data_IF_895649142542
#
_entry.id   IF_895649142542
#
_cell.length_a   1.000
_cell.length_b   1.000
_cell.length_c   1.000
_cell.angle_alpha   90.00
_cell.angle_beta   90.00
_cell.angle_gamma   90.00
#
_symmetry.space_group_name_H-M   'P 1'
#
loop_
_entity.id
_entity.type
_entity.pdbx_description
1 polymer ?
#
# COMPACT_ATOMS: atom_id res chain seq x y z
N UNK A 1 -16.51 0.50 -6.58
CA UNK A 1 -16.26 1.63 -5.81
C UNK A 1 -15.28 2.42 -6.36
N UNK A 2 -15.55 3.78 -6.40
CA UNK A 2 -14.47 4.81 -7.23
C UNK A 2 -14.43 5.60 -6.44
N UNK A 3 -13.34 6.29 -6.11
CA UNK A 3 -13.28 7.28 -5.14
C UNK A 3 -12.34 8.44 -5.87
N UNK A 4 -12.53 9.73 -5.47
CA UNK A 4 -11.65 10.82 -6.34
C UNK A 4 -11.78 11.64 -5.07
N UNK A 5 -10.45 12.65 -4.94
CA UNK A 5 -10.32 13.77 -4.43
C UNK A 5 -11.17 14.79 -5.08
N UNK A 6 -11.36 16.23 -4.38
CA UNK A 6 -12.53 16.91 -4.83
C UNK A 6 -11.68 17.73 -5.46
N UNK A 7 -10.02 18.29 -5.89
CA UNK A 7 -9.20 18.92 -6.28
C UNK A 7 -9.16 19.25 -7.59
N UNK A 8 -8.73 17.65 -8.18
CA UNK A 8 -8.03 16.94 -9.40
C UNK A 8 -8.84 16.68 -10.09
N UNK A 9 -10.13 17.91 -10.61
CA UNK A 9 -11.23 17.50 -12.14
C UNK A 9 -9.98 17.13 -13.08
N UNK A 10 -9.11 16.90 -13.79
CA UNK A 10 -8.37 16.15 -14.69
C UNK A 10 -7.94 14.81 -14.46
N UNK A 11 -7.61 14.64 -13.38
CA UNK A 11 -7.17 12.87 -12.89
C UNK A 11 -7.86 11.38 -12.70
N UNK A 12 -7.50 10.45 -13.15
CA UNK A 12 -8.66 9.17 -12.58
C UNK A 12 -8.94 9.28 -11.31
N UNK A 13 -9.52 8.29 -10.74
CA UNK A 13 -10.10 8.31 -9.52
C UNK A 13 -8.99 7.67 -8.42
N UNK A 14 -8.81 7.98 -7.56
CA UNK A 14 -7.49 8.31 -6.47
C UNK A 14 -7.69 6.64 -5.74
N UNK A 15 -8.21 6.53 -5.70
CA UNK A 15 -8.95 5.16 -5.02
C UNK A 15 -9.84 4.79 -5.51
N UNK A 16 -9.48 3.24 -5.77
CA UNK A 16 -10.83 2.41 -6.44
C UNK A 16 -10.49 0.59 -6.02
N UNK A 17 -11.87 0.28 -5.36
CA UNK A 17 -11.90 -1.04 -5.39
C UNK A 17 -12.88 -1.94 -6.49
N UNK A 18 -12.62 -2.87 -6.46
CA UNK A 18 -13.74 -4.32 -7.23
C UNK A 18 -13.83 -5.37 -6.13
N UNK A 19 -14.86 -5.45 -6.13
CA UNK A 19 -15.02 -7.29 -5.86
C UNK A 19 -15.77 -8.06 -6.39
N UNK A 20 -15.16 -8.85 -7.25
CA UNK A 20 -15.75 -9.97 -8.14
C UNK A 20 -16.10 -11.39 -7.29
N UNK A 21 -17.30 -11.98 -7.77
CA UNK A 21 -17.34 -13.05 -6.42
C UNK A 21 -17.09 -14.58 -7.67
N UNK A 22 -16.89 -15.60 -7.32
CA UNK A 22 -16.68 -16.57 -7.91
C UNK A 22 -16.99 -17.70 -7.02
N UNK A 23 -18.40 -18.53 -7.10
CA UNK A 23 -19.01 -19.53 -6.73
C UNK A 23 -18.51 -20.93 -6.73
N UNK A 24 -18.26 -21.44 -7.12
CA UNK A 24 -16.89 -22.42 -7.91
C UNK A 24 -15.72 -22.80 -8.16
N UNK A 25 -15.06 -21.68 -7.47
CA UNK A 25 -13.29 -21.59 -7.51
C UNK A 25 -12.78 -22.82 -7.19
N UNK A 26 -12.28 -23.69 -8.05
CA UNK A 26 -11.83 -24.93 -7.12
C UNK A 26 -10.08 -24.71 -7.39
N UNK A 27 -9.45 -24.79 -6.42
CA UNK A 27 -8.26 -24.92 -6.00
C UNK A 27 -7.66 -26.43 -6.23
N UNK A 28 -6.23 -26.23 -6.55
CA UNK A 28 -5.34 -27.91 -6.25
C UNK A 28 -6.10 -28.27 -4.84
N UNK A 29 -6.21 -29.32 -5.08
CA UNK A 29 -7.35 -30.62 -4.27
C UNK A 29 -8.69 -30.44 -4.60
N UNK A 30 -9.13 -29.47 -5.81
CA UNK A 30 -10.52 -30.48 -6.07
C UNK A 30 -11.60 -29.58 -5.51
N UNK A 31 -12.20 -29.30 -4.46
CA UNK A 31 -13.14 -29.15 -3.50
C UNK A 31 -13.13 -27.39 -4.12
N UNK A 32 -14.73 -27.49 -4.82
CA UNK A 32 -15.36 -25.91 -5.16
C UNK A 32 -15.38 -24.95 -3.81
N UNK A 33 -15.54 -23.76 -3.63
CA UNK A 33 -15.14 -22.88 -2.94
C UNK A 33 -15.91 -21.74 -3.10
N UNK A 34 -16.79 -20.68 -2.56
CA UNK A 34 -16.69 -19.64 -2.61
C UNK A 34 -16.00 -18.43 -2.88
N UNK A 35 -15.34 -17.91 -3.31
CA UNK A 35 -14.07 -16.77 -3.15
C UNK A 35 -14.41 -15.60 -3.97
N UNK A 36 -14.01 -14.61 -3.24
CA UNK A 36 -14.36 -13.17 -3.44
C UNK A 36 -12.99 -13.05 -3.90
N UNK A 37 -12.81 -11.81 -4.83
CA UNK A 37 -11.68 -10.87 -5.17
C UNK A 37 -11.82 -10.00 -5.08
N UNK A 38 -10.92 -9.10 -3.77
CA UNK A 38 -10.72 -7.84 -3.92
C UNK A 38 -9.43 -6.86 -4.59
N UNK A 39 -10.24 -6.59 -5.98
CA UNK A 39 -8.86 -6.16 -6.31
C UNK A 39 -9.21 -4.53 -5.96
N UNK A 40 -7.61 -3.78 -5.29
CA UNK A 40 -7.76 -2.30 -5.05
C UNK A 40 -6.85 -1.59 -6.34
N UNK A 41 -7.50 -0.77 -6.94
CA UNK A 41 -6.50 0.44 -8.23
C UNK A 41 -6.25 1.39 -8.16
N UNK A 42 -5.58 2.06 -8.50
CA UNK A 42 -5.58 3.85 -8.28
C UNK A 42 -4.02 4.36 -8.00
N UNK A 43 -3.59 4.93 -9.49
CA UNK A 43 -3.16 6.15 -9.14
C UNK A 43 -3.40 6.98 -10.72
N UNK A 44 -3.73 7.93 -11.19
CA UNK A 44 -3.41 8.73 -12.30
C UNK A 44 -2.11 8.82 -12.91
N UNK A 45 -1.89 8.06 -13.67
CA UNK A 45 -0.35 8.06 -14.17
C UNK A 45 0.85 9.05 -14.29
N UNK A 46 0.16 10.22 -14.14
CA UNK A 46 0.44 11.59 -14.55
C UNK A 46 1.45 12.28 -13.77
N UNK A 47 1.15 11.92 -11.93
CA UNK A 47 1.97 12.89 -10.62
C UNK A 47 2.78 12.30 -10.84
N UNK A 48 3.98 12.54 -11.39
CA UNK A 48 5.30 12.61 -10.56
C UNK A 48 5.30 14.12 -9.80
N UNK A 49 3.84 14.67 -9.52
CA UNK A 49 3.59 15.20 -8.70
C UNK A 49 2.81 15.45 -7.44
N UNK A 50 2.56 14.08 -6.81
CA UNK A 50 1.98 12.91 -6.01
C UNK A 50 2.97 12.85 -5.23
N UNK A 51 3.94 11.74 -5.53
CA UNK A 51 5.01 11.78 -4.73
C UNK A 51 5.12 12.44 -3.32
N UNK A 52 5.34 13.86 -3.14
CA UNK A 52 5.85 14.48 -2.58
C UNK A 52 4.44 14.86 -1.65
N UNK A 53 3.03 14.57 -1.94
CA UNK A 53 1.59 14.75 -0.92
C UNK A 53 1.13 13.90 -0.39
N UNK A 54 1.00 12.88 -0.91
CA UNK A 54 0.63 11.33 -0.91
C UNK A 54 1.19 10.00 -0.35
N UNK A 55 2.37 9.78 -0.82
CA UNK A 55 3.12 8.61 -1.24
C UNK A 55 4.18 9.32 -0.13
N UNK A 56 4.59 10.52 0.39
CA UNK A 56 5.97 10.49 1.19
C UNK A 56 5.07 10.76 2.83
N UNK A 57 3.79 10.74 2.69
CA UNK A 57 2.97 10.78 4.15
C UNK A 57 3.84 9.71 5.10
N UNK A 58 5.04 9.52 5.21
CA UNK A 58 5.14 8.49 6.03
C UNK A 58 6.22 8.90 7.18
N UNK A 59 6.26 10.22 7.01
CA UNK A 59 6.71 10.95 8.96
C UNK A 59 5.89 10.31 9.73
N UNK A 60 4.57 10.27 9.46
CA UNK A 60 3.12 10.22 10.57
C UNK A 60 2.45 8.84 10.30
N UNK A 61 2.65 8.21 11.61
CA UNK A 61 2.11 6.67 11.85
C UNK A 61 0.72 6.75 12.27
N UNK A 62 0.23 5.83 12.33
CA UNK A 62 -1.42 5.43 13.20
C UNK A 62 -0.77 3.84 14.12
N UNK A 63 -1.45 4.18 15.20
CA UNK A 63 -1.50 2.85 15.29
C UNK A 63 -2.27 1.74 15.34
N UNK A 64 -1.87 0.42 14.48
CA UNK A 64 -2.95 -0.15 13.67
C UNK A 64 -3.87 -0.61 14.63
N UNK A 65 -3.35 -1.28 15.27
CA UNK A 65 -3.83 -2.30 16.45
C UNK A 65 -5.26 -1.60 17.01
N UNK A 66 -4.66 -0.44 17.56
CA UNK A 66 -5.73 0.29 18.20
C UNK A 66 -6.99 1.49 17.50
N UNK A 67 -6.43 0.91 15.66
CA UNK A 67 -7.15 1.38 14.77
C UNK A 67 -8.08 0.87 14.18
N UNK A 68 -7.70 -0.52 13.65
CA UNK A 68 -8.56 -1.58 13.06
C UNK A 68 -9.48 -2.07 14.35
N UNK A 69 -9.51 -1.77 15.53
CA UNK A 69 -10.08 -2.52 17.17
C UNK A 69 -11.35 -1.44 16.68
N UNK A 70 -11.58 -0.66 15.72
CA UNK A 70 -12.74 -0.11 15.59
C UNK A 70 -13.62 -0.13 14.84
N UNK A 71 -12.85 -0.96 14.07
CA UNK A 71 -13.78 -0.96 12.45
C UNK A 71 -15.38 -1.97 12.53
N UNK A 72 -15.52 -3.13 13.37
CA UNK A 72 -16.43 -3.50 13.49
C UNK A 72 -17.95 -2.83 13.26
N UNK A 73 -17.44 -1.87 14.08
CA UNK A 73 -19.43 -1.11 14.20
C UNK A 73 -19.15 -0.25 12.89
N UNK A 74 -17.73 0.61 13.31
CA UNK A 74 -17.62 1.83 12.17
C UNK A 74 -15.83 2.01 12.05
N UNK A 75 -15.31 2.23 10.85
CA UNK A 75 -14.15 2.50 11.04
C UNK A 75 -13.71 4.01 11.82
N UNK A 76 -12.96 4.59 12.72
CA UNK A 76 -12.95 5.75 13.11
C UNK A 76 -11.97 6.47 12.54
N UNK A 77 -12.59 7.78 11.68
CA UNK A 77 -11.32 8.81 11.19
C UNK A 77 -10.07 8.25 11.80
N UNK A 78 -9.01 8.58 10.41
CA UNK A 78 -7.71 7.86 10.95
C UNK A 78 -7.23 9.25 12.16
N UNK A 79 -6.29 8.58 12.96
CA UNK A 79 -5.50 9.98 13.99
C UNK A 79 -4.46 9.12 14.16
N UNK A 80 -3.46 10.02 13.81
CA UNK A 80 -2.11 9.95 13.86
C UNK A 80 -1.64 9.76 15.49
N UNK A 81 -0.61 8.58 15.82
CA UNK A 81 0.09 8.55 16.86
C UNK A 81 1.07 9.23 17.24
N UNK A 82 1.16 9.77 18.38
CA UNK A 82 1.98 11.08 18.51
C UNK A 82 3.92 10.38 18.60
N UNK A 83 4.71 10.71 18.01
CA UNK A 83 6.05 10.70 17.77
C UNK A 83 6.77 10.36 18.91
N UNK A 84 5.82 10.72 20.27
CA UNK A 84 7.22 10.36 21.79
C UNK A 84 6.10 8.81 21.98
N UNK A 85 4.82 8.55 21.70
CA UNK A 85 4.40 7.15 21.93
C UNK A 85 4.77 6.26 21.03
N UNK A 86 5.26 6.66 19.74
CA UNK A 86 6.05 5.71 18.94
C UNK A 86 7.20 5.57 19.25
N UNK A 87 8.19 6.05 19.74
CA UNK A 87 9.43 6.12 20.02
C UNK A 87 9.54 5.13 21.39
N UNK A 88 8.33 5.28 22.06
CA UNK A 88 7.85 4.04 23.69
C UNK A 88 7.93 2.84 22.99
N UNK A 89 6.99 2.61 22.14
CA UNK A 89 6.79 1.22 21.57
C UNK A 89 6.77 0.98 20.69
N UNK A 90 8.22 0.86 20.27
CA UNK A 90 8.90 0.67 18.86
C UNK A 90 8.43 -0.81 17.99
N UNK A 91 7.67 -1.67 19.35
CA UNK A 91 7.18 -2.72 18.88
C UNK A 91 5.90 -3.09 18.92
N UNK A 92 5.37 -2.02 18.87
CA UNK A 92 3.83 -1.90 18.63
C UNK A 92 3.84 -1.93 16.58
N UNK A 93 2.58 -2.54 16.08
CA UNK A 93 2.58 -2.38 14.59
C UNK A 93 1.74 -1.06 14.20
N UNK A 94 2.75 -0.34 13.55
CA UNK A 94 1.98 0.46 13.15
C UNK A 94 2.11 1.14 11.47
N UNK A 95 1.23 2.14 11.14
CA UNK A 95 1.08 1.64 9.38
C UNK A 95 1.37 3.44 9.28
N UNK A 96 1.53 3.53 8.08
CA UNK A 96 1.79 5.52 7.28
C UNK A 96 0.34 5.92 7.38
N UNK A 97 0.13 7.13 7.98
CA UNK A 97 -0.72 7.77 7.69
C UNK A 97 -1.67 7.68 6.50
N UNK A 98 -0.59 7.53 5.43
CA UNK A 98 -1.47 7.65 3.71
C UNK A 98 -1.97 6.40 3.75
N UNK A 99 -1.35 4.97 4.24
CA UNK A 99 -2.07 3.92 3.86
C UNK A 99 -3.33 3.90 5.14
N UNK A 100 -3.33 4.13 6.05
CA UNK A 100 -4.46 4.28 6.80
C UNK A 100 -5.82 5.16 6.47
N UNK A 101 -5.11 6.17 5.64
CA UNK A 101 -6.49 7.24 5.02
C UNK A 101 -6.80 6.31 3.66
N UNK A 102 -6.15 5.83 2.72
CA UNK A 102 -6.40 5.01 2.12
C UNK A 102 -7.53 3.89 2.12
N UNK A 103 -7.19 3.21 2.97
CA UNK A 103 -7.94 2.12 3.84
C UNK A 103 -9.62 2.73 4.57
N UNK A 104 -9.46 3.64 5.08
CA UNK A 104 -10.37 4.71 5.78
C UNK A 104 -11.52 4.79 4.61
N UNK A 105 -10.89 5.53 3.43
CA UNK A 105 -11.69 5.76 2.02
C UNK A 105 -12.21 4.16 1.26
N UNK A 106 -11.26 3.05 1.35
CA UNK A 106 -11.64 2.10 1.12
C UNK A 106 -13.35 1.33 1.26
N UNK A 107 -12.86 1.66 2.74
CA UNK A 107 -13.97 0.66 3.93
C UNK A 107 -15.36 1.53 3.81
N UNK A 108 -15.32 3.25 4.07
CA UNK A 108 -16.73 3.80 4.17
C UNK A 108 -16.99 4.68 2.94
N UNK A 109 -16.59 4.47 1.96
CA UNK A 109 -16.91 4.68 0.69
C UNK A 109 -18.16 4.15 0.17
N UNK A 110 -19.41 4.41 0.03
CA UNK A 110 -20.44 3.40 -0.80
C UNK A 110 -20.19 2.82 -2.36
N UNK A 111 -20.81 2.09 -2.42
CA UNK A 111 -20.68 1.49 -3.58
C UNK A 111 -21.87 2.10 -4.99
N UNK A 112 -21.25 2.43 -5.93
CA UNK A 112 -21.71 3.38 -6.58
C UNK A 112 -22.89 2.69 -6.93
N UNK A 113 -23.46 3.65 -8.06
CA UNK A 113 -25.30 2.88 -8.58
C UNK A 113 -25.04 2.04 -10.02
N UNK A 114 -25.30 1.23 -10.50
CA UNK A 114 -25.00 -0.09 -11.09
C UNK A 114 -24.18 -1.46 -10.53
N UNK A 115 -23.79 -0.83 -9.23
CA UNK A 115 -23.22 -2.19 -8.52
C UNK A 115 -24.04 -3.27 -7.58
N UNK A 116 -24.04 -4.21 -7.39
CA UNK A 116 -24.58 -5.18 -6.77
C UNK A 116 -25.04 -5.00 -5.20
N UNK A 117 -24.46 -3.92 -4.81
CA UNK A 117 -24.69 -3.68 -3.32
C UNK A 117 -24.84 -2.19 -3.10
N UNK A 118 -24.91 -1.16 -4.18
CA UNK A 118 -25.82 0.00 -4.20
C UNK A 118 -25.58 0.26 -2.68
N UNK A 119 -25.04 1.14 -2.39
CA UNK A 119 -25.71 2.23 -1.29
C UNK A 119 -24.79 1.33 0.15
N UNK A 120 -24.62 0.23 -0.44
CA UNK A 120 -23.87 -0.06 0.99
C UNK A 120 -22.47 0.10 0.97
N UNK A 121 -21.64 0.19 2.13
CA UNK A 121 -19.79 0.42 2.48
C UNK A 121 -19.37 -1.04 2.11
N UNK A 122 -18.09 -0.99 2.19
CA UNK A 122 -17.42 -2.47 2.00
C UNK A 122 -17.29 -2.90 3.47
N UNK A 123 -17.41 -2.63 4.94
CA UNK A 123 -17.45 -2.81 5.45
C UNK A 123 -18.75 -3.78 5.76
N UNK A 124 -19.70 -3.01 5.62
CA UNK A 124 -20.97 -3.25 5.42
C UNK A 124 -21.34 -4.70 4.85
N UNK A 125 -20.50 -4.77 3.62
CA UNK A 125 -20.46 -6.20 2.42
C UNK A 125 -19.95 -7.36 3.43
N UNK A 126 -18.50 -6.71 3.79
CA UNK A 126 -18.01 -7.86 4.83
C UNK A 126 -18.34 -8.63 5.88
N UNK A 127 -19.10 -7.74 6.54
CA UNK A 127 -19.90 -8.57 7.24
C UNK A 127 -21.20 -9.38 6.55
N UNK A 128 -21.73 -8.90 5.36
CA UNK A 128 -22.53 -10.10 5.37
C UNK A 128 -22.37 -10.89 4.71
N UNK A 129 -20.69 -11.62 4.07
CA UNK A 129 -20.28 -11.97 3.47
C UNK A 129 -20.06 -14.04 4.64
N UNK A 130 -20.48 -15.54 3.78
CA UNK A 130 -20.72 -16.23 4.91
C UNK A 130 -19.27 -16.54 5.64
N UNK A 131 -19.12 -17.18 6.76
CA UNK A 131 -18.14 -17.13 7.20
C UNK A 131 -16.93 -18.05 7.22
N UNK A 132 -17.26 -19.55 6.20
CA UNK A 132 -16.71 -19.75 5.27
C UNK A 132 -16.22 -19.24 3.65
N UNK A 133 -16.98 -17.93 3.74
CA UNK A 133 -16.25 -16.78 2.03
C UNK A 133 -14.44 -17.29 2.48
N UNK A 134 -14.10 -17.36 1.10
CA UNK A 134 -12.70 -16.97 0.71
C UNK A 134 -12.73 -15.85 0.36
N UNK A 135 -11.74 -15.08 0.67
CA UNK A 135 -11.50 -13.56 -0.06
C UNK A 135 -10.00 -13.44 -0.56
N UNK A 136 -9.88 -13.12 -1.48
CA UNK A 136 -8.19 -12.94 -2.24
C UNK A 136 -7.94 -11.50 -2.42
N UNK A 137 -7.50 -10.01 -1.57
CA UNK A 137 -7.11 -9.31 -1.76
C UNK A 137 -5.92 -9.09 -2.83
N UNK A 138 -5.79 -8.22 -3.63
CA UNK A 138 -5.29 -7.87 -4.37
C UNK A 138 -4.63 -6.32 -5.28
N UNK A 139 -3.42 -5.98 -5.25
CA UNK A 139 -3.79 -4.44 -5.86
C UNK A 139 -2.04 -4.53 -6.26
N UNK A 140 -1.70 -3.53 -6.92
CA UNK A 140 -0.34 -3.03 -7.57
C UNK A 140 0.05 -1.63 -7.22
N UNK A 141 1.57 -1.11 -6.81
CA UNK A 141 2.04 0.12 -6.43
C UNK A 141 1.79 0.16 -5.25
N UNK A 142 1.40 1.21 -5.04
CA UNK A 142 0.66 1.89 -3.73
C UNK A 142 -0.16 0.98 -3.30
N UNK A 143 -1.10 -0.18 -4.08
CA UNK A 143 -2.19 -0.50 -3.81
C UNK A 143 -1.90 -2.02 -3.73
N UNK A 144 -0.44 -2.02 -3.92
CA UNK A 144 -0.09 -3.34 -3.52
C UNK A 144 0.27 -3.61 -1.80
N UNK A 145 0.05 -1.94 -1.21
CA UNK A 145 0.27 -1.71 0.44
C UNK A 145 -0.75 -1.78 0.59
N UNK A 146 -1.59 -1.43 0.23
CA UNK A 146 -3.02 -1.04 0.60
C UNK A 146 -3.75 -2.53 0.74
N UNK A 147 -3.79 -3.42 -0.27
CA UNK A 147 -4.17 -5.09 -0.17
C UNK A 147 -3.88 -5.51 1.29
N UNK A 148 -2.60 -6.06 1.41
CA UNK A 148 -2.57 -6.75 2.20
C UNK A 148 -3.28 -6.08 4.17
N UNK A 149 -2.76 -4.84 4.32
CA UNK A 149 -2.66 -3.72 4.99
C UNK A 149 -4.56 -4.11 5.46
N UNK A 150 -5.52 -3.59 4.66
CA UNK A 150 -6.76 -4.00 4.35
C UNK A 150 -7.10 -5.69 5.15
N UNK A 151 -6.56 -6.31 4.47
CA UNK A 151 -6.68 -8.06 4.90
C UNK A 151 -6.55 -7.82 5.97
N UNK A 152 -4.94 -7.38 6.64
CA UNK A 152 -4.61 -7.86 7.89
C UNK A 152 -5.29 -7.13 9.26
N UNK A 153 -5.92 -6.09 8.70
CA UNK A 153 -6.80 -5.12 9.66
C UNK A 153 -8.18 -5.80 10.01
N UNK A 154 -8.77 -6.53 8.73
CA UNK A 154 -10.41 -6.89 8.50
C UNK A 154 -9.99 -8.36 9.65
N UNK A 155 -9.28 -9.22 9.69
CA UNK A 155 -9.07 -10.17 10.34
C UNK A 155 -8.73 -9.83 11.57
N UNK A 156 -7.84 -8.97 12.10
CA UNK A 156 -7.48 -8.38 13.24
C UNK A 156 -8.50 -7.63 13.99
N UNK A 157 -9.61 -7.41 13.24
CA UNK A 157 -10.95 -6.81 14.17
C UNK A 157 -12.02 -8.01 14.16
N UNK A 158 -11.60 -9.12 13.59
CA UNK A 158 -12.09 -10.58 14.00
C UNK A 158 -13.67 -9.98 12.62
N UNK A 159 -13.54 -9.07 11.69
CA UNK A 159 -14.29 -9.57 10.84
C UNK A 159 -14.14 -10.11 9.19
N UNK A 160 -13.25 -11.04 9.99
CA UNK A 160 -12.78 -12.03 8.36
C UNK A 160 -11.98 -13.33 9.68
N UNK A 161 -12.23 -14.55 9.44
CA UNK A 161 -11.65 -15.87 9.83
C UNK A 161 -10.66 -16.20 9.40
N UNK A 162 -10.34 -16.03 7.39
CA UNK A 162 -9.88 -16.87 6.85
C UNK A 162 -9.48 -15.50 5.42
N UNK A 163 -8.59 -15.51 5.37
CA UNK A 163 -7.79 -14.26 3.68
C UNK A 163 -6.53 -14.93 3.28
N UNK A 164 -6.74 -15.00 2.12
CA UNK A 164 -5.78 -15.00 1.04
C UNK A 164 -5.14 -13.57 0.65
N UNK A 165 -3.80 -13.13 0.65
CA UNK A 165 -3.41 -11.57 -0.08
C UNK A 165 -2.51 -11.56 -1.15
N UNK A 166 -2.73 -11.37 -1.93
CA UNK A 166 -1.42 -11.47 -2.93
C UNK A 166 -1.13 -9.98 -3.40
N UNK A 167 -0.27 -9.18 -2.98
CA UNK A 167 0.58 -8.58 -3.55
C UNK A 167 1.28 -7.49 -2.30
N UNK A 168 2.67 -7.04 -2.95
CA UNK A 168 2.86 -5.53 -2.06
C UNK A 168 3.56 -5.44 -0.39
N UNK A 169 4.41 -4.48 -0.06
CA UNK A 169 4.99 -4.46 0.84
C UNK A 169 3.72 -4.22 2.35
N UNK A 170 4.12 -4.88 3.46
CA UNK A 170 3.75 -3.72 5.07
C UNK A 170 4.53 -3.60 6.17
N UNK A 171 4.94 -2.80 7.02
CA UNK A 171 6.01 -2.71 7.88
C UNK A 171 4.50 -3.21 9.11
N UNK A 172 5.43 -4.74 9.22
CA UNK A 172 4.86 -5.73 10.13
C UNK A 172 6.01 -6.52 10.75
N UNK A 173 6.38 -6.43 12.47
CA UNK A 173 6.27 -7.68 12.85
C UNK A 173 4.65 -7.71 13.61
N UNK A 174 4.20 -8.83 13.36
CA UNK A 174 2.81 -9.46 13.71
C UNK A 174 3.19 -10.07 14.27
N UNK A 175 2.68 -10.22 15.66
CA UNK A 175 2.61 -11.47 16.37
C UNK A 175 1.42 -12.21 16.50
N UNK A 176 0.36 -11.58 15.83
CA UNK A 176 -0.72 -12.44 16.13
C UNK A 176 -1.10 -13.09 14.53
N UNK A 177 -0.67 -12.41 13.52
CA UNK A 177 -0.67 -13.46 12.32
C UNK A 177 -0.53 -14.69 12.83
N UNK A 178 -1.40 -15.65 12.81
CA UNK A 178 -1.23 -16.97 12.13
C UNK A 178 -0.48 -17.28 11.29
N UNK A 179 -0.14 -18.77 11.69
CA UNK A 179 1.03 -19.03 10.17
C UNK A 179 0.34 -19.31 8.90
N UNK A 180 -1.24 -19.40 9.13
CA UNK A 180 -1.78 -19.20 8.02
C UNK A 180 -1.68 -18.15 7.10
N UNK A 181 -1.94 -17.22 7.52
CA UNK A 181 -1.91 -15.31 7.04
C UNK A 181 -0.40 -15.41 6.15
N UNK A 182 0.55 -15.66 7.10
CA UNK A 182 1.80 -15.91 7.01
C UNK A 182 1.95 -16.56 5.59
N UNK A 183 1.87 -17.84 5.54
CA UNK A 183 1.76 -18.73 4.42
C UNK A 183 1.10 -18.19 3.33
N UNK A 184 0.06 -17.74 3.29
CA UNK A 184 -1.16 -16.98 1.94
C UNK A 184 -0.66 -15.72 2.00
N UNK A 185 0.01 -14.96 2.51
CA UNK A 185 0.06 -14.01 2.01
C UNK A 185 2.05 -13.23 1.28
N UNK A 186 1.82 -13.36 0.00
CA UNK A 186 3.31 -13.19 -0.73
C UNK A 186 3.08 -11.68 -1.50
N UNK A 187 4.63 -11.23 -1.33
CA UNK A 187 4.78 -9.75 -2.02
C UNK A 187 5.13 -10.31 -3.46
N UNK A 188 5.23 -10.34 -4.52
CA UNK A 188 5.88 -10.11 -5.90
C UNK A 188 6.70 -8.88 -6.24
N UNK A 189 7.62 -8.40 -6.59
CA UNK A 189 8.49 -7.66 -6.72
C UNK A 189 9.39 -7.71 -7.75
N UNK A 190 9.27 -7.38 -8.13
CA UNK A 190 10.92 -6.85 -9.16
C UNK A 190 11.99 -6.17 -8.52
N UNK A 191 13.17 -6.84 -8.93
CA UNK A 191 14.28 -5.97 -7.93
C UNK A 191 14.81 -5.08 -8.73
N UNK A 192 14.11 -4.73 -9.66
CA UNK A 192 14.79 -3.23 -10.48
C UNK A 192 13.35 -1.92 -10.44
N UNK A 193 12.43 -2.22 -9.12
CA UNK A 193 11.51 -1.21 -9.15
C UNK A 193 11.58 -0.35 -7.74
N UNK A 194 11.63 0.43 -7.94
CA UNK A 194 12.23 1.78 -7.00
C UNK A 194 11.52 1.60 -5.81
N UNK A 195 9.56 1.62 -6.06
CA UNK A 195 8.89 1.34 -5.46
C UNK A 195 9.01 0.52 -4.06
N UNK A 196 9.13 -0.81 -5.35
CA UNK A 196 9.43 -2.22 -4.01
C UNK A 196 10.93 -1.91 -3.20
N UNK A 197 11.50 -0.84 -3.27
CA UNK A 197 12.73 -0.68 -2.23
C UNK A 197 12.24 0.19 -0.85
N UNK A 198 11.83 0.86 -1.28
CA UNK A 198 11.01 2.29 -0.07
C UNK A 198 9.85 0.88 0.89
N UNK A 199 9.91 1.52 2.11
CA UNK A 199 10.56 2.76 2.92
C UNK A 199 11.92 1.71 4.08
N UNK A 200 11.72 0.70 3.76
CA UNK A 200 12.38 -0.34 4.71
C UNK A 200 14.00 0.72 4.73
N UNK A 201 14.70 0.58 5.66
CA UNK A 201 16.00 1.66 6.07
C UNK A 201 17.08 0.90 6.39
N UNK A 202 17.10 -0.57 6.49
CA UNK A 202 18.23 -1.28 7.05
C UNK A 202 18.09 -2.71 6.14
N UNK A 203 19.28 -2.65 5.62
CA UNK A 203 19.98 -3.96 4.75
C UNK A 203 19.91 -5.28 5.69
N UNK A 204 19.98 -4.87 6.73
CA UNK A 204 19.91 -6.30 8.19
C UNK A 204 18.36 -6.81 8.80
N UNK A 205 17.62 -5.55 8.62
CA UNK A 205 15.68 -5.94 8.46
C UNK A 205 15.92 -6.89 6.95
N UNK A 206 15.93 -6.21 5.45
CA UNK A 206 15.51 -6.70 4.36
C UNK A 206 16.92 -6.70 3.18
N UNK A 207 17.90 -7.36 3.15
CA UNK A 207 19.03 -7.24 2.62
C UNK A 207 18.62 -6.91 1.10
N UNK A 208 17.31 -7.47 0.73
CA UNK A 208 17.18 -7.57 -1.14
C UNK A 208 15.72 -6.49 -1.13
N UNK A 209 15.56 -5.76 0.01
CA UNK A 209 14.97 -4.84 -0.69
C UNK A 209 14.80 -3.44 0.75
N UNK A 210 15.63 -2.86 0.50
CA UNK A 210 15.85 -1.49 1.61
C UNK A 210 16.05 -0.07 0.16
N UNK A 211 15.88 0.85 0.64
CA UNK A 211 15.59 2.26 0.42
C UNK A 211 17.37 2.39 -0.06
N UNK A 212 18.33 2.08 0.51
CA UNK A 212 19.83 2.15 0.27
C UNK A 212 19.85 1.69 -1.36
N UNK A 213 19.18 1.01 -1.62
CA UNK A 213 19.06 -0.10 -3.49
C UNK A 213 19.08 0.49 -4.40
N UNK A 214 18.17 1.45 -4.18
CA UNK A 214 17.27 2.78 -5.31
C UNK A 214 18.82 3.01 -5.82
N UNK A 215 20.36 3.94 -5.36
CA UNK A 215 21.18 4.34 -5.85
C UNK A 215 22.12 3.03 -6.51
N UNK A 216 21.86 1.92 -6.57
CA UNK A 216 22.07 0.89 -7.15
C UNK A 216 21.31 0.18 -8.18
N UNK A 217 20.57 0.52 -8.33
CA UNK A 217 19.38 -0.48 -9.33
C UNK A 217 19.81 -0.06 -10.79
N UNK A 218 20.17 1.15 -11.10
CA UNK A 218 20.51 1.32 -12.75
C UNK A 218 22.14 1.50 -13.13
N UNK A 219 22.75 1.41 -13.80
CA UNK A 219 23.93 1.36 -13.86
C UNK A 219 24.13 2.98 -14.57
N UNK A 220 23.89 4.06 -14.00
CA UNK A 220 23.54 5.51 -14.34
C UNK A 220 25.15 6.09 -13.88
N UNK A 221 25.35 6.91 -14.69
CA UNK A 221 26.26 8.03 -14.81
C UNK A 221 26.89 8.65 -13.38
N UNK A 222 28.39 8.54 -13.32
CA UNK A 222 28.66 9.11 -11.97
C UNK A 222 27.81 10.41 -11.47
N UNK A 223 27.22 11.47 -12.00
CA UNK A 223 26.70 12.84 -11.67
C UNK A 223 25.60 12.45 -11.85
N UNK A 224 24.73 11.45 -12.37
CA UNK A 224 23.35 11.52 -12.33
C UNK A 224 23.06 10.05 -10.51
N UNK A 225 24.26 9.33 -10.64
CA UNK A 225 23.91 8.89 -9.41
C UNK A 225 24.00 9.53 -7.64
N UNK A 226 25.25 10.76 -8.08
CA UNK A 226 25.18 12.05 -6.89
C UNK A 226 24.25 12.55 -6.69
N UNK A 227 23.35 12.86 -7.78
CA UNK A 227 21.88 13.44 -7.69
C UNK A 227 20.48 12.43 -7.13
N UNK A 228 20.75 11.42 -7.33
CA UNK A 228 20.29 9.86 -7.26
C UNK A 228 20.18 10.15 -5.69
N UNK A 229 21.07 9.52 -5.03
CA UNK A 229 22.04 9.42 -3.83
C UNK A 229 21.27 10.70 -2.90
N UNK A 230 21.32 11.92 -3.14
CA UNK A 230 20.26 12.77 -2.53
C UNK A 230 19.28 12.88 -2.54
N UNK A 231 18.93 12.60 -3.40
CA UNK A 231 17.40 12.89 -3.37
C UNK A 231 16.35 11.47 -2.86
N UNK A 232 17.10 10.01 -2.43
CA UNK A 232 17.09 9.20 -2.20
C UNK A 232 17.20 9.67 -0.45
N UNK A 233 18.17 10.10 -0.29
CA UNK A 233 18.23 10.52 0.82
C UNK A 233 17.27 11.12 2.06
N UNK A 234 17.39 12.37 1.20
CA UNK A 234 16.80 13.95 1.91
C UNK A 234 15.02 13.05 1.57
N UNK A 235 14.15 12.98 0.39
CA UNK A 235 12.96 12.94 0.24
C UNK A 235 12.48 11.06 0.58
N UNK A 236 13.45 10.37 0.71
CA UNK A 236 13.13 9.29 1.30
C UNK A 236 13.22 8.51 2.77
N UNK A 237 14.58 8.45 2.68
CA UNK A 237 15.16 8.01 4.18
C UNK A 237 14.89 9.27 5.46
N UNK A 238 15.33 10.25 5.37
CA UNK A 238 14.77 11.58 6.56
C UNK A 238 13.29 11.24 6.63
N UNK A 239 12.51 11.37 5.76
CA UNK A 239 10.93 11.17 6.79
C UNK A 239 10.82 9.47 7.33
N UNK A 240 10.87 8.61 6.58
CA UNK A 240 11.05 7.21 7.10
C UNK A 240 11.92 7.31 8.62
N UNK A 241 13.29 7.77 8.90
CA UNK A 241 13.95 7.97 10.25
C UNK A 241 12.84 8.78 11.00
N UNK A 242 12.14 10.38 10.37
CA UNK A 242 11.55 10.93 11.46
C UNK A 242 10.41 10.54 11.80
N UNK A 243 9.76 9.57 11.41
CA UNK A 243 8.03 8.29 11.64
C UNK A 243 9.09 7.56 13.11
N UNK A 244 10.10 7.78 13.84
CA UNK A 244 10.65 6.76 14.72
C UNK A 244 9.95 5.26 14.90
N UNK A 245 9.61 4.85 13.24
CA UNK A 245 9.33 2.88 13.23
C UNK A 245 10.37 2.56 12.16
N UNK A 246 10.90 1.14 12.56
CA UNK A 246 10.95 0.37 11.54
C UNK A 246 10.34 0.00 10.37
N UNK A 247 10.10 0.48 9.00
CA UNK A 247 9.72 0.03 8.18
C UNK A 247 10.23 -1.99 7.70
N UNK A 248 9.81 -2.38 7.37
CA UNK A 248 9.80 -3.90 6.67
C UNK A 248 8.90 -4.00 5.78
N UNK A 249 9.49 -4.73 4.73
CA UNK A 249 8.59 -5.45 3.30
C UNK A 249 7.92 -6.99 4.00
N UNK A 250 6.71 -7.06 3.13
CA UNK A 250 6.61 -8.15 3.81
C UNK A 250 7.44 -9.05 2.52
N UNK A 251 6.80 -10.36 3.24
CA UNK A 251 8.20 -11.35 2.73
C UNK A 251 7.17 -11.61 1.68
N UNK A 252 8.24 -12.35 0.36
CA UNK A 252 8.30 -12.15 -0.96
C UNK A 252 8.76 -13.32 -1.83
N UNK A 253 7.93 -13.30 -3.63
CA UNK A 253 9.10 -13.96 -4.24
C UNK A 253 9.59 -12.68 -5.48
N UNK A 254 10.71 -12.65 -5.73
CA UNK A 254 11.53 -11.52 -6.31
C UNK A 254 11.55 -11.78 -7.57
N UNK A 255 11.83 -10.89 -8.60
CA UNK A 255 12.09 -11.43 -10.21
C UNK A 255 13.00 -10.41 -10.31
N UNK A 256 13.13 -10.42 -11.64
CA UNK A 256 14.33 -9.43 -12.17
C UNK A 256 13.86 -9.05 -13.51
N UNK A 257 13.45 -8.11 -13.80
CA UNK A 257 12.90 -7.98 -15.17
C UNK A 257 14.22 -7.06 -16.23
N UNK A 258 14.33 -7.83 -17.46
CA UNK A 258 15.16 -6.95 -18.27
C UNK A 258 15.50 -5.17 -18.09
N UNK A 259 16.88 -4.68 -18.80
CA UNK A 259 16.60 -2.86 -18.40
C UNK A 259 16.14 -2.78 -19.10
N UNK A 260 14.98 -1.74 -19.01
CA UNK A 260 14.27 -0.88 -19.25
C UNK A 260 14.52 0.02 -20.60
N UNK A 261 14.35 -0.63 -22.03
CA UNK A 261 14.75 0.22 -23.17
C UNK A 261 14.63 1.85 -23.18
N UNK A 262 13.81 2.29 -22.48
CA UNK A 262 13.09 3.39 -22.97
C UNK A 262 14.44 4.19 -21.54
N UNK A 263 14.91 5.45 -22.44
CA UNK A 263 15.54 6.48 -21.66
C UNK A 263 14.54 7.25 -20.39
N UNK A 264 15.16 6.93 -19.22
CA UNK A 264 14.61 7.69 -18.25
C UNK A 264 14.34 8.86 -18.44
N UNK A 265 12.91 9.58 -18.43
CA UNK A 265 12.50 10.91 -18.90
C UNK A 265 13.70 12.01 -18.38
N UNK A 266 14.52 12.55 -19.15
CA UNK A 266 16.16 13.89 -18.63
C UNK A 266 14.67 14.42 -17.63
N UNK A 267 15.26 14.77 -16.66
CA UNK A 267 15.07 16.00 -15.20
C UNK A 267 15.63 16.91 -16.40
N UNK A 268 14.25 17.57 -17.47
CA UNK A 268 14.45 19.07 -17.91
C UNK A 268 14.93 20.18 -16.54
N UNK A 269 15.68 20.67 -16.27
CA UNK A 269 16.20 22.08 -15.46
C UNK A 269 15.01 23.17 -16.04
N UNK A 270 14.68 23.07 -15.65
CA UNK A 270 13.08 23.87 -15.47
C UNK A 270 13.55 24.83 -16.30
N UNK A 271 12.98 25.42 -17.45
CA UNK A 271 13.35 26.56 -18.31
C UNK A 271 12.78 27.58 -17.70
N UNK A 272 12.86 28.81 -17.14
CA UNK A 272 12.58 29.82 -16.59
C UNK A 272 12.32 30.81 -17.71
N UNK A 273 10.73 30.03 -18.18
CA UNK A 273 9.89 30.85 -19.46
C UNK A 273 9.07 31.67 -18.57
N UNK A 274 9.38 33.33 -18.65
CA UNK A 274 8.43 34.13 -18.07
C UNK A 274 7.48 34.42 -19.40
N UNK A 275 6.07 34.15 -18.74
CA UNK A 275 5.25 34.49 -19.09
C UNK A 275 4.58 35.88 -18.98
N UNK A 276 4.57 37.06 -19.60
CA UNK A 276 3.69 38.05 -19.58
C UNK A 276 2.13 37.87 -19.65
N UNK A 277 1.32 37.70 -18.84
CA UNK A 277 0.02 38.23 -18.93
C UNK A 277 -0.62 38.93 -19.92
N UNK A 278 -1.18 38.62 -20.74
CA UNK A 278 -2.24 39.78 -21.12
C UNK A 278 -3.71 39.18 -20.51
#
# INVERSE_FOLDING_TARGET
>A
MVWKHEDMDNTGPDNTMFVANCPNAIFPGGTPRNVYVVAIAGTATTSVYDWDGEDLAVTNVVDFEDWYATWPTAPNKVTVAPHEQVKKNPNKPYITESVANGIYVLMTQVFPQGSQQLGTTFGAFIATLPSDACIIFTGHSLRGTLSPTLALGLVGSNMLSKVIVGGGKNAFPFSGANSDYQALNGNYFNTRDVVQQVWCQSAKVSPGQHIMRIAGLWDEKFWEKKALEYFVWKHLLVPAEKSGVTYQPLPGNSFTAPNPTIPFPKLSRGVRGNKKLI
#
